data_IF_320192644253
#
_entry.id   IF_320192644253
#
_cell.length_a   1.000
_cell.length_b   1.000
_cell.length_c   1.000
_cell.angle_alpha   90.00
_cell.angle_beta   90.00
_cell.angle_gamma   90.00
#
_symmetry.space_group_name_H-M   'P 1'
#
loop_
_entity.id
_entity.type
_entity.pdbx_description
1 polymer ?
#
# COMPACT_ATOMS: atom_id res chain seq x y z
N UNK A 1 1.99 -33.62 7.92
CA UNK A 1 3.42 -32.68 7.22
C UNK A 1 3.19 -31.14 6.34
N UNK A 2 2.44 -31.97 5.51
CA UNK A 2 2.45 -30.77 4.05
C UNK A 2 1.27 -29.49 4.64
N UNK A 3 0.33 -29.59 5.41
CA UNK A 3 -0.76 -28.91 6.12
C UNK A 3 0.43 -27.65 6.82
N UNK A 4 1.40 -28.30 7.79
CA UNK A 4 2.30 -27.09 8.30
C UNK A 4 2.88 -26.64 7.22
N UNK A 5 3.61 -26.91 6.41
CA UNK A 5 4.50 -26.19 5.43
C UNK A 5 3.42 -25.18 4.62
N UNK A 6 1.64 -25.65 3.93
CA UNK A 6 1.40 -24.51 3.11
C UNK A 6 1.06 -23.35 4.40
N UNK A 7 0.48 -23.53 5.82
CA UNK A 7 0.37 -22.53 6.99
C UNK A 7 1.02 -21.54 6.63
N UNK A 8 2.60 -22.30 7.29
CA UNK A 8 3.94 -21.91 7.37
C UNK A 8 3.95 -20.60 6.00
N UNK A 9 4.41 -20.93 4.60
CA UNK A 9 3.85 -20.59 3.28
C UNK A 9 3.06 -19.10 4.02
N UNK A 10 1.61 -19.58 4.24
CA UNK A 10 0.83 -18.24 3.99
C UNK A 10 1.06 -17.57 5.08
N UNK A 11 1.00 -18.10 6.11
CA UNK A 11 1.90 -16.84 7.18
C UNK A 11 2.31 -15.55 6.99
N UNK A 12 3.70 -16.19 6.30
CA UNK A 12 4.60 -15.52 5.59
C UNK A 12 4.12 -14.39 4.74
N UNK A 13 3.43 -14.71 3.89
CA UNK A 13 3.13 -14.50 2.51
C UNK A 13 1.89 -12.96 3.43
N UNK A 14 1.12 -13.11 4.17
CA UNK A 14 0.14 -12.58 5.17
C UNK A 14 1.09 -11.69 5.89
N UNK A 15 2.24 -11.71 6.37
CA UNK A 15 3.03 -10.98 7.28
C UNK A 15 3.73 -10.11 6.22
N UNK A 16 4.13 -10.79 5.17
CA UNK A 16 4.81 -9.74 3.85
C UNK A 16 3.96 -8.31 3.47
N UNK A 17 2.82 -8.73 2.98
CA UNK A 17 1.33 -7.82 2.96
C UNK A 17 1.21 -6.88 4.19
N UNK A 18 1.29 -7.36 5.26
CA UNK A 18 1.33 -6.36 6.27
C UNK A 18 2.35 -5.66 6.20
N UNK A 19 3.31 -5.53 6.41
CA UNK A 19 4.45 -5.04 6.12
C UNK A 19 4.76 -4.07 4.76
N UNK A 20 4.46 -4.56 3.87
CA UNK A 20 4.51 -3.67 2.47
C UNK A 20 3.60 -2.92 2.87
N UNK A 21 1.82 -2.97 3.19
CA UNK A 21 1.29 -2.16 3.77
C UNK A 21 1.48 -1.04 3.93
N UNK A 22 1.95 -1.34 5.59
CA UNK A 22 2.68 -0.13 6.47
C UNK A 22 3.81 0.74 5.54
N UNK A 23 4.73 -0.21 5.14
CA UNK A 23 5.47 0.64 4.16
C UNK A 23 5.07 1.64 3.13
N UNK A 24 4.40 1.43 2.00
CA UNK A 24 3.76 1.72 1.55
C UNK A 24 2.70 3.20 1.93
N UNK A 25 1.49 2.81 2.79
CA UNK A 25 0.68 3.75 3.93
C UNK A 25 2.07 5.01 4.12
N UNK A 26 2.99 4.84 4.96
CA UNK A 26 4.12 5.52 5.17
C UNK A 26 4.87 6.19 4.21
N UNK A 27 5.08 5.69 3.26
CA UNK A 27 5.61 6.31 1.55
C UNK A 27 4.66 7.22 1.24
N UNK A 28 3.19 7.15 1.23
CA UNK A 28 2.19 8.32 0.35
C UNK A 28 2.21 9.23 1.20
N UNK A 29 2.04 9.17 2.52
CA UNK A 29 2.28 9.95 3.79
C UNK A 29 3.39 10.98 3.89
N UNK A 30 4.64 10.79 3.29
CA UNK A 30 5.40 11.55 3.10
C UNK A 30 5.86 11.73 1.70
N UNK A 31 5.66 11.32 0.62
CA UNK A 31 5.94 11.38 -0.67
C UNK A 31 5.35 13.11 -0.86
N UNK A 32 6.40 13.80 -1.38
CA UNK A 32 6.33 15.08 -2.00
C UNK A 32 5.04 15.53 -2.77
N UNK A 33 4.82 14.74 -3.29
CA UNK A 33 3.56 14.91 -4.77
C UNK A 33 2.27 14.66 -4.07
N UNK A 34 2.02 13.73 -2.68
CA UNK A 34 1.06 13.10 -2.10
C UNK A 34 0.75 13.65 -1.04
N UNK A 35 1.78 14.12 -0.02
CA UNK A 35 1.19 14.74 1.42
C UNK A 35 0.31 14.30 2.27
N UNK A 36 0.22 14.36 2.96
CA UNK A 36 -1.26 14.56 4.21
C UNK A 36 -2.45 13.60 3.70
N UNK A 37 -1.91 12.71 3.56
CA UNK A 37 -3.23 11.49 2.81
C UNK A 37 -3.98 11.01 4.14
N UNK A 38 -3.74 10.91 5.42
CA UNK A 38 -4.12 10.42 6.26
C UNK A 38 -3.99 11.27 7.52
N UNK A 39 -2.83 12.30 7.61
CA UNK A 39 -2.78 12.88 8.71
C UNK A 39 -2.91 14.35 7.93
N UNK A 40 -4.37 15.00 7.89
CA UNK A 40 -4.50 16.00 7.41
C UNK A 40 -4.97 17.28 7.92
N UNK A 41 -4.92 18.41 7.72
CA UNK A 41 -5.63 19.60 8.60
C UNK A 41 -7.10 19.43 7.68
N UNK A 42 -7.94 19.98 8.97
CA UNK A 42 -9.52 19.95 8.32
C UNK A 42 -9.76 21.22 8.03
N UNK A 43 -11.26 21.59 7.66
CA UNK A 43 -11.63 22.62 7.37
C UNK A 43 -11.57 23.70 8.72
N UNK A 44 -11.48 23.27 9.95
CA UNK A 44 -11.38 24.00 11.09
C UNK A 44 -9.73 24.59 11.42
N UNK A 45 -8.95 23.95 10.70
CA UNK A 45 -7.44 24.09 10.96
C UNK A 45 -6.72 23.33 11.88
N UNK A 46 -7.42 22.17 12.28
CA UNK A 46 -7.02 21.22 13.23
C UNK A 46 -6.77 19.80 12.67
N UNK A 47 -5.51 19.29 12.99
CA UNK A 47 -5.00 17.86 12.55
C UNK A 47 -6.08 16.77 12.79
N UNK A 48 -6.23 15.86 11.46
CA UNK A 48 -7.25 14.58 11.53
C UNK A 48 -7.05 13.57 11.39
N UNK A 49 -7.07 12.26 11.72
CA UNK A 49 -6.80 11.46 11.38
C UNK A 49 -7.62 10.59 10.40
N UNK A 50 -7.61 10.35 9.43
CA UNK A 50 -8.40 10.08 7.97
C UNK A 50 -8.19 9.09 7.27
N UNK A 51 -7.91 7.91 7.74
CA UNK A 51 -7.65 6.23 7.55
C UNK A 51 -8.41 6.22 5.99
N UNK A 52 -9.47 7.01 6.15
CA UNK A 52 -10.87 6.51 4.79
C UNK A 52 -10.00 6.52 3.59
N UNK A 53 -9.20 7.72 3.08
CA UNK A 53 -8.19 8.22 2.60
C UNK A 53 -7.31 7.61 1.67
N UNK A 54 -6.83 6.83 2.57
CA UNK A 54 -5.70 5.57 2.62
C UNK A 54 -6.68 4.29 1.85
N UNK A 55 -7.61 3.68 2.26
CA UNK A 55 -8.00 3.04 2.13
C UNK A 55 -8.56 3.33 0.23
N UNK A 56 -9.34 4.88 0.54
CA UNK A 56 -9.37 5.52 -1.20
C UNK A 56 -8.91 5.12 -2.26
N UNK A 57 -7.12 5.68 -1.87
CA UNK A 57 -6.07 5.63 -2.65
C UNK A 57 -5.55 3.86 -2.96
N UNK A 58 -5.66 3.14 -2.01
CA UNK A 58 -5.42 2.04 -2.17
C UNK A 58 -6.67 0.79 -3.23
N UNK A 59 -7.64 1.59 -3.24
CA UNK A 59 -8.55 0.62 -3.98
C UNK A 59 -8.77 1.72 -5.28
N UNK A 60 -8.25 2.75 -5.13
CA UNK A 60 -8.34 4.00 -6.79
C UNK A 60 -8.21 3.26 -7.76
N UNK A 61 -6.93 2.37 -7.72
CA UNK A 61 -6.64 1.40 -9.15
C UNK A 61 -7.85 0.62 -9.99
N UNK A 62 -8.88 0.21 -8.85
CA UNK A 62 -10.43 -0.95 -9.13
C UNK A 62 -11.35 -0.26 -10.36
N UNK A 63 -11.17 1.77 -9.65
CA UNK A 63 -12.34 2.07 -9.93
C UNK A 63 -11.79 3.75 -11.01
N UNK A 64 -10.18 3.53 -11.54
CA UNK A 64 -10.01 4.66 -12.01
C UNK A 64 -8.53 4.54 -12.79
N UNK A 65 -8.60 4.05 -14.10
CA UNK A 65 -7.75 3.41 -14.96
C UNK A 65 -6.80 4.71 -14.78
N UNK A 66 -6.88 5.79 -15.01
CA UNK A 66 -5.65 6.62 -14.62
C UNK A 66 -4.20 6.17 -13.58
N UNK A 67 -5.01 5.62 -12.96
CA UNK A 67 -3.48 4.92 -12.11
C UNK A 67 -2.79 3.45 -12.49
N UNK A 68 -3.33 3.26 -14.05
CA UNK A 68 -2.39 2.48 -14.92
C UNK A 68 -1.70 2.57 -15.67
N UNK A 69 -1.61 4.40 -15.64
CA UNK A 69 -0.37 4.97 -16.57
C UNK A 69 0.72 4.80 -15.56
N UNK A 70 1.80 5.26 -16.12
CA UNK A 70 3.41 4.33 -15.53
C UNK A 70 3.55 5.88 -14.67
N UNK A 71 3.20 6.93 -15.32
CA UNK A 71 3.40 8.24 -14.16
C UNK A 71 2.95 7.93 -12.91
N UNK A 72 2.01 7.08 -12.49
CA UNK A 72 1.62 7.24 -11.44
C UNK A 72 1.66 5.39 -10.54
N UNK A 73 2.47 5.00 -11.28
CA UNK A 73 2.52 3.04 -10.56
C UNK A 73 3.09 3.18 -8.97
N UNK A 74 4.29 4.85 -9.15
CA UNK A 74 4.56 4.67 -7.70
C UNK A 74 3.29 5.05 -6.31
N UNK A 75 2.25 5.73 -6.95
CA UNK A 75 0.94 5.60 -6.18
C UNK A 75 0.11 4.58 -5.89
N UNK A 76 0.07 3.50 -6.88
CA UNK A 76 -1.12 2.45 -7.27
C UNK A 76 -0.48 1.64 -6.56
N UNK A 77 -1.05 1.02 -5.69
CA UNK A 77 -1.45 -0.14 -4.44
C UNK A 77 -0.95 -1.48 -5.07
N UNK A 78 -1.55 -1.93 -6.13
CA UNK A 78 -1.19 -3.01 -6.76
C UNK A 78 -0.39 -3.11 -7.22
N UNK A 79 0.46 -1.94 -8.10
CA UNK A 79 1.43 -1.84 -8.76
C UNK A 79 3.09 -2.58 -7.40
N UNK A 80 2.59 -1.64 -6.41
CA UNK A 80 3.43 -1.34 -5.37
C UNK A 80 3.38 -2.71 -4.50
N UNK A 81 2.36 -3.95 -4.67
CA UNK A 81 2.35 -5.14 -4.49
C UNK A 81 2.65 -6.08 -5.05
N UNK A 82 2.53 -5.94 -6.33
CA UNK A 82 3.41 -6.86 -7.32
C UNK A 82 5.12 -6.37 -7.57
N UNK A 83 5.29 -5.66 -7.59
CA UNK A 83 6.92 -5.17 -7.35
C UNK A 83 7.21 -5.97 -5.88
N UNK A 84 6.68 -5.70 -4.57
CA UNK A 84 7.10 -6.61 -3.70
C UNK A 84 7.02 -7.91 -3.63
N UNK A 85 6.07 -8.42 -4.40
CA UNK A 85 6.22 -10.02 -4.57
C UNK A 85 7.22 -10.03 -5.51
N UNK A 86 7.67 -9.54 -6.71
CA UNK A 86 8.76 -9.63 -7.34
C UNK A 86 10.43 -9.72 -6.55
N UNK A 87 10.58 -8.46 -5.77
CA UNK A 87 11.66 -8.38 -4.89
C UNK A 87 11.58 -9.50 -3.88
N UNK A 88 10.67 -9.99 -3.14
CA UNK A 88 10.68 -11.00 -2.16
C UNK A 88 11.15 -12.47 -3.10
N UNK A 89 10.85 -12.81 -4.32
CA UNK A 89 11.21 -13.86 -5.15
C UNK A 89 12.80 -13.29 -5.40
N UNK A 90 12.96 -12.47 -5.83
CA UNK A 90 14.73 -12.15 -5.62
C UNK A 90 15.37 -12.97 -4.84
N UNK A 91 15.06 -12.13 -3.70
CA UNK A 91 15.75 -12.32 -2.40
C UNK A 91 15.93 -14.03 -1.51
N UNK A 92 14.92 -15.09 -1.79
CA UNK A 92 14.54 -16.37 -1.45
C UNK A 92 15.88 -17.04 -2.35
#
# INVERSE_FOLDING_TARGET
MLSNKIINILFYLFLAIIISTIIFAIYVEISPHMKNIWYRTNSSGEKSFQLENLFILMSGPLNYDFYWHPRYYDINYFIYLFITFIIIEIIK
#
